data_IF_267244573754
#
_entry.id   IF_267244573754
#
_cell.length_a   1.000
_cell.length_b   1.000
_cell.length_c   1.000
_cell.angle_alpha   90.00
_cell.angle_beta   90.00
_cell.angle_gamma   90.00
#
_symmetry.space_group_name_H-M   'P 1'
#
loop_
_entity.id
_entity.type
_entity.pdbx_description
1 polymer ?
#
# COMPACT_ATOMS: atom_id res chain seq x y z
N UNK A 1 -23.35 30.82 20.17
CA UNK A 1 -21.79 30.67 20.62
C UNK A 1 -21.40 29.52 21.35
N UNK A 2 -21.70 28.46 21.05
CA UNK A 2 -20.96 27.26 21.65
C UNK A 2 -20.40 26.05 20.91
N UNK A 3 -18.78 25.78 20.70
CA UNK A 3 -18.32 25.28 19.76
C UNK A 3 -18.65 23.86 19.58
N UNK A 4 -18.73 23.34 18.09
CA UNK A 4 -19.24 21.98 17.69
C UNK A 4 -17.45 21.47 18.21
N UNK A 5 -18.09 20.41 18.92
CA UNK A 5 -17.16 19.76 19.27
C UNK A 5 -16.64 18.94 18.08
N UNK A 6 -14.98 19.32 17.73
CA UNK A 6 -14.83 18.44 16.75
C UNK A 6 -14.37 16.96 17.22
N UNK A 7 -15.13 16.47 17.42
CA UNK A 7 -15.64 14.83 17.51
C UNK A 7 -15.45 14.06 16.19
N UNK A 8 -13.93 13.98 16.16
CA UNK A 8 -13.49 13.40 14.71
C UNK A 8 -14.07 11.57 15.36
N UNK A 9 -15.62 11.61 14.76
CA UNK A 9 -15.97 10.24 14.56
C UNK A 9 -15.10 9.14 14.12
N UNK A 10 -15.35 7.95 15.19
CA UNK A 10 -14.62 7.06 14.84
C UNK A 10 -14.70 6.63 13.96
N UNK A 11 -15.46 6.78 13.15
CA UNK A 11 -15.98 5.97 11.39
C UNK A 11 -14.98 7.09 10.94
N UNK A 12 -15.10 8.82 10.88
CA UNK A 12 -14.12 9.28 9.85
C UNK A 12 -12.75 9.03 10.08
N UNK A 13 -12.46 8.20 10.83
CA UNK A 13 -10.43 8.33 11.52
C UNK A 13 -10.48 6.80 11.07
N UNK A 14 -11.53 5.75 11.18
CA UNK A 14 -11.59 4.31 10.43
C UNK A 14 -11.63 4.12 8.79
N UNK A 15 -12.32 5.51 7.93
CA UNK A 15 -12.65 5.07 7.03
C UNK A 15 -10.92 6.00 6.19
N UNK A 16 -10.80 6.39 6.85
CA UNK A 16 -9.44 7.11 6.14
C UNK A 16 -8.45 6.52 6.44
N UNK A 17 -7.82 5.55 7.25
CA UNK A 17 -6.56 4.29 6.76
C UNK A 17 -7.18 3.55 6.38
N UNK A 18 -7.48 2.83 5.18
CA UNK A 18 -7.33 2.00 4.16
C UNK A 18 -6.78 2.47 3.35
N UNK A 19 -7.71 3.68 2.51
CA UNK A 19 -7.19 4.55 1.85
C UNK A 19 -5.91 5.45 2.01
N UNK A 20 -5.40 5.64 3.00
CA UNK A 20 -3.83 5.64 3.59
C UNK A 20 -2.83 4.51 2.91
N UNK A 21 -3.87 2.88 3.52
CA UNK A 21 -2.45 2.11 3.58
C UNK A 21 -2.75 1.67 2.18
N UNK A 22 -3.59 1.94 1.30
CA UNK A 22 -3.39 1.67 -0.25
C UNK A 22 -2.88 2.38 -1.03
N UNK A 23 -2.79 3.68 -0.70
CA UNK A 23 -1.61 4.96 -1.12
C UNK A 23 -0.12 4.77 -0.67
N UNK A 24 -0.01 4.15 0.03
CA UNK A 24 1.20 3.48 0.77
C UNK A 24 1.27 2.17 -0.20
N UNK A 25 0.74 1.66 0.25
CA UNK A 25 0.93 0.16 -1.19
C UNK A 25 1.07 0.50 -2.56
N UNK A 26 0.32 1.41 -3.62
CA UNK A 26 0.31 1.65 -4.63
C UNK A 26 1.57 2.69 -4.75
N UNK A 27 2.13 3.64 -3.78
CA UNK A 27 3.35 4.09 -3.83
C UNK A 27 4.41 2.96 -3.90
N UNK A 28 4.78 2.23 -3.25
CA UNK A 28 5.74 1.39 -2.67
C UNK A 28 6.09 0.62 -4.19
N UNK A 29 4.39 -0.27 -4.96
CA UNK A 29 4.87 -0.56 -6.54
C UNK A 29 5.44 0.43 -7.24
N UNK A 30 5.06 1.57 -7.33
CA UNK A 30 5.66 2.50 -8.41
C UNK A 30 7.28 2.72 -8.22
N UNK A 31 7.99 2.52 -6.13
CA UNK A 31 9.28 2.61 -6.18
C UNK A 31 9.65 1.22 -7.44
N UNK A 32 9.97 0.39 -6.45
CA UNK A 32 9.98 -1.01 -6.75
C UNK A 32 9.88 -1.40 -8.39
N UNK A 33 8.56 -0.96 -8.94
CA UNK A 33 8.97 -0.92 -10.31
C UNK A 33 10.13 0.19 -11.20
N UNK A 34 10.07 1.14 -10.34
CA UNK A 34 11.06 2.76 -10.91
C UNK A 34 12.46 1.78 -10.47
N UNK A 35 13.04 1.68 -9.21
CA UNK A 35 14.20 0.91 -9.10
C UNK A 35 14.50 -0.34 -10.06
N UNK A 36 13.73 -1.09 -10.15
CA UNK A 36 14.15 -2.45 -11.18
C UNK A 36 14.50 -1.94 -12.73
N UNK A 37 13.70 -1.44 -13.05
CA UNK A 37 13.99 -0.68 -14.34
C UNK A 37 15.34 0.06 -14.75
N UNK A 38 15.53 0.82 -13.44
CA UNK A 38 17.29 1.40 -13.52
C UNK A 38 18.01 0.16 -12.97
N UNK A 39 17.95 -0.35 -12.09
CA UNK A 39 18.87 -1.52 -12.10
C UNK A 39 19.01 -2.47 -13.21
N UNK A 40 17.92 -2.80 -14.30
CA UNK A 40 18.35 -3.50 -15.39
C UNK A 40 18.56 -2.68 -16.21
N UNK A 41 18.54 -1.23 -16.53
CA UNK A 41 19.26 -0.57 -17.05
C UNK A 41 21.13 -0.59 -16.90
N UNK A 42 21.01 -0.49 -15.58
CA UNK A 42 22.77 -0.11 -15.50
C UNK A 42 23.45 -1.89 -15.99
N UNK A 43 22.22 -2.94 -15.13
CA UNK A 43 22.94 -4.30 -16.28
C UNK A 43 23.36 -3.82 -17.75
N UNK A 44 22.35 -3.51 -18.26
CA UNK A 44 23.02 -3.65 -20.07
C UNK A 44 23.85 -2.73 -20.34
N UNK A 45 24.13 -1.40 -19.20
CA UNK A 45 25.40 -0.38 -19.53
C UNK A 45 26.82 -1.48 -19.39
N UNK A 46 26.54 -2.24 -17.87
CA UNK A 46 27.80 -3.25 -17.64
C UNK A 46 28.28 -4.03 -18.71
N UNK A 47 27.16 -5.00 -19.33
CA UNK A 47 27.18 -5.99 -20.12
C UNK A 47 27.79 -5.19 -21.40
N UNK A 48 27.46 -4.10 -22.09
CA UNK A 48 28.07 -3.11 -23.18
C UNK A 48 29.19 -2.72 -23.03
N UNK A 49 30.37 -2.85 -22.34
CA UNK A 49 31.92 -2.42 -21.77
C UNK A 49 32.02 -3.58 -21.95
N UNK A 50 32.95 -3.94 -23.42
CA UNK A 50 34.07 -4.56 -23.72
C UNK A 50 35.83 -4.35 -23.25
N UNK A 51 35.78 -4.65 -21.84
CA UNK A 51 36.33 -4.78 -21.32
C UNK A 51 37.23 -5.81 -20.62
N UNK A 52 38.43 -6.26 -20.31
CA UNK A 52 39.41 -7.39 -20.14
C UNK A 52 40.11 -7.38 -19.04
N UNK A 53 40.32 -8.19 -18.69
CA UNK A 53 41.34 -8.81 -17.77
C UNK A 53 40.69 -8.83 -16.38
N UNK A 54 42.20 -9.23 -15.33
CA UNK A 54 41.18 -9.25 -13.81
C UNK A 54 40.51 -7.88 -13.23
N UNK A 55 40.54 -6.87 -13.57
CA UNK A 55 39.93 -6.12 -13.10
C UNK A 55 38.39 -6.16 -13.63
N UNK A 56 38.45 -6.52 -15.10
CA UNK A 56 36.99 -6.50 -15.37
C UNK A 56 36.23 -7.77 -14.25
N UNK A 57 36.93 -8.73 -14.59
CA UNK A 57 36.46 -10.24 -13.64
C UNK A 57 36.16 -9.68 -12.44
N UNK A 58 36.61 -8.99 -11.75
CA UNK A 58 36.33 -8.75 -10.00
C UNK A 58 35.15 -7.81 -9.96
N UNK A 59 35.24 -6.69 -11.06
CA UNK A 59 34.05 -5.98 -10.94
C UNK A 59 32.62 -6.48 -11.24
N UNK A 60 32.77 -7.54 -12.53
CA UNK A 60 31.92 -8.43 -13.13
C UNK A 60 31.27 -9.30 -11.89
N UNK A 61 31.98 -9.55 -10.93
CA UNK A 61 31.65 -10.32 -9.68
C UNK A 61 31.20 -9.34 -8.73
N UNK A 62 31.48 -8.31 -8.51
CA UNK A 62 31.01 -7.68 -8.14
C UNK A 62 29.75 -7.22 -8.24
N UNK A 63 29.51 -6.67 -9.52
CA UNK A 63 28.36 -5.94 -9.98
C UNK A 63 27.13 -7.42 -9.92
N UNK A 64 27.77 -8.50 -9.99
CA UNK A 64 27.12 -9.39 -9.93
C UNK A 64 25.93 -9.90 -8.56
N UNK A 65 27.28 -9.47 -7.58
CA UNK A 65 27.01 -9.74 -6.41
C UNK A 65 25.55 -8.09 -5.82
N UNK A 66 26.21 -7.15 -6.59
CA UNK A 66 24.93 -6.16 -6.46
C UNK A 66 23.61 -6.08 -6.50
N UNK A 67 23.53 -6.27 -7.96
CA UNK A 67 22.44 -6.64 -8.55
C UNK A 67 21.72 -7.90 -8.40
N UNK A 68 22.46 -9.07 -7.67
CA UNK A 68 21.63 -10.30 -6.77
C UNK A 68 20.87 -9.73 -5.89
N UNK A 69 21.82 -8.75 -4.76
CA UNK A 69 20.93 -8.35 -3.70
C UNK A 69 20.22 -7.31 -3.70
N UNK A 70 20.30 -6.20 -4.54
CA UNK A 70 20.08 -5.05 -5.38
C UNK A 70 17.89 -6.01 -5.58
N UNK A 71 18.06 -6.59 -6.19
CA UNK A 71 16.90 -7.58 -6.87
C UNK A 71 16.43 -8.24 -5.77
N UNK A 72 16.91 -8.61 -4.62
CA UNK A 72 16.49 -9.16 -3.22
C UNK A 72 15.50 -7.83 -2.46
N UNK A 73 16.17 -6.87 -2.60
CA UNK A 73 15.27 -5.51 -2.04
C UNK A 73 14.34 -5.21 -2.29
N UNK A 74 13.94 -5.42 -3.87
CA UNK A 74 12.65 -4.86 -4.65
C UNK A 74 11.91 -6.37 -4.40
N UNK A 75 12.11 -7.36 -4.50
CA UNK A 75 11.28 -8.41 -3.89
C UNK A 75 10.37 -8.60 -3.01
N UNK A 76 11.09 -7.64 -1.60
CA UNK A 76 11.02 -7.72 -0.39
C UNK A 76 10.15 -6.17 -0.45
N UNK A 77 10.48 -5.08 -1.02
CA UNK A 77 9.45 -3.89 -1.33
C UNK A 77 7.70 -4.32 -2.20
N UNK A 78 8.31 -5.14 -3.26
CA UNK A 78 6.75 -6.00 -3.78
C UNK A 78 5.70 -6.67 -3.09
N UNK A 79 6.55 -7.37 -2.23
CA UNK A 79 6.23 -8.22 -0.79
C UNK A 79 5.54 -7.07 -0.21
N UNK A 80 6.15 -6.36 0.18
CA UNK A 80 5.90 -5.29 1.45
C UNK A 80 4.23 -4.49 1.13
N UNK A 81 4.55 -4.21 -0.59
CA UNK A 81 3.28 -3.69 -1.14
C UNK A 81 2.30 -4.54 -1.05
N UNK A 82 2.09 -5.54 -1.82
CA UNK A 82 1.22 -6.66 -1.80
C UNK A 82 0.35 -6.65 -0.33
N UNK A 83 1.48 -7.01 0.39
CA UNK A 83 0.16 -6.93 2.45
C UNK A 83 -0.19 -5.67 2.65
N UNK A 84 -0.11 -4.60 2.27
CA UNK A 84 -0.33 -3.52 2.50
C UNK A 84 -1.49 -3.83 1.90
N UNK A 85 -1.60 -3.79 0.44
CA UNK A 85 -3.13 -3.87 -0.33
C UNK A 85 -4.08 -4.74 0.47
N UNK A 86 -3.57 -5.79 0.47
CA UNK A 86 -4.37 -6.64 1.15
C UNK A 86 -5.09 -6.45 2.30
N UNK A 87 -4.18 -5.88 2.85
CA UNK A 87 -4.82 -5.39 4.50
C UNK A 87 -5.96 -3.85 4.19
N UNK A 88 -5.81 -3.43 3.12
CA UNK A 88 -6.74 -2.27 2.71
C UNK A 88 -8.04 -3.07 2.61
N UNK A 89 -7.65 -3.87 1.97
CA UNK A 89 -9.14 -5.04 1.61
C UNK A 89 -9.96 -5.45 2.77
N UNK A 90 -8.86 -5.89 3.69
CA UNK A 90 -9.36 -6.46 5.18
C UNK A 90 -10.24 -5.52 6.10
N UNK A 91 -9.97 -4.07 5.92
CA UNK A 91 -10.29 -3.22 5.83
C UNK A 91 -12.00 -2.56 5.79
N UNK A 92 -12.23 -2.98 4.14
CA UNK A 92 -13.39 -2.83 3.42
C UNK A 92 -14.45 -3.52 3.94
N UNK A 93 -14.10 -4.86 4.18
CA UNK A 93 -15.12 -5.96 4.83
C UNK A 93 -15.94 -6.01 6.23
N UNK A 94 -15.39 -5.27 6.95
CA UNK A 94 -16.01 -4.89 8.49
C UNK A 94 -17.15 -3.71 7.95
N UNK A 95 -16.67 -3.15 7.32
CA UNK A 95 -17.46 -1.63 6.78
C UNK A 95 -18.41 -1.70 6.37
N UNK A 96 -18.54 -3.13 4.81
CA UNK A 96 -19.40 -3.31 4.39
C UNK A 96 -20.80 -4.18 4.68
N UNK A 97 -20.73 -4.59 6.06
CA UNK A 97 -21.38 -5.19 7.03
C UNK A 97 -22.34 -4.71 7.76
N UNK A 98 -21.46 -2.95 8.78
CA UNK A 98 -22.33 -2.23 9.16
C UNK A 98 -23.45 -1.58 8.15
N UNK A 99 -22.83 -1.02 6.80
CA UNK A 99 -23.39 -0.21 6.15
C UNK A 99 -24.71 -0.98 5.85
N UNK A 100 -25.18 -2.33 5.54
CA UNK A 100 -25.94 -3.09 5.15
C UNK A 100 -27.03 -3.42 6.43
N UNK A 101 -26.78 -3.07 7.63
CA UNK A 101 -27.77 -3.12 8.74
C UNK A 101 -28.16 -1.86 8.99
N UNK A 102 -28.79 -0.97 8.54
CA UNK A 102 -29.71 -0.27 8.73
C UNK A 102 -30.78 0.36 7.71
N UNK A 103 -32.07 -0.50 8.01
CA UNK A 103 -33.51 0.31 7.65
C UNK A 103 -33.26 1.05 8.97
N UNK A 104 -33.34 2.13 9.69
CA UNK A 104 -34.54 2.76 10.86
C UNK A 104 -36.12 2.46 10.56
N UNK A 105 -36.29 2.16 10.82
CA UNK A 105 -37.98 1.88 11.22
C UNK A 105 -38.37 2.84 12.38
N UNK A 106 -38.02 4.02 12.51
CA UNK A 106 -39.00 4.91 13.28
C UNK A 106 -40.47 4.58 13.26
N UNK A 107 -41.08 3.79 14.38
CA UNK A 107 -42.77 3.40 13.76
C UNK A 107 -42.72 4.79 15.32
N UNK A 108 -43.75 5.78 14.16
CA UNK A 108 -43.90 6.78 15.69
C UNK A 108 -45.34 6.10 16.26
N UNK A 109 -45.69 4.85 16.91
CA UNK A 109 -46.61 4.91 17.65
C UNK A 109 -46.92 5.72 19.10
N UNK A 110 -47.40 7.08 18.78
CA UNK A 110 -47.37 7.60 20.16
C UNK A 110 -49.31 7.47 20.23
N UNK A 111 -49.02 6.57 21.66
CA UNK A 111 -49.92 6.79 22.81
C UNK A 111 -51.41 7.58 22.39
N UNK A 112 -52.51 6.56 22.18
CA UNK A 112 -53.84 6.82 22.00
C UNK A 112 -54.64 6.33 22.87
N UNK A 113 -54.40 7.45 24.13
CA UNK A 113 -55.55 7.39 25.26
C UNK A 113 -55.48 8.49 25.86
N UNK A 114 -56.74 9.08 26.11
CA UNK A 114 -58.30 9.07 26.33
C UNK A 114 -59.50 9.40 26.21
N UNK A 115 -60.46 9.32 26.59
CA UNK A 115 -61.99 9.32 26.32
C UNK A 115 -63.09 7.83 26.81
#
# INVERSE_FOLDING_TARGET
>A
MLGMGDGGTPDGVLSAIPEQISAVGAAARQLEQTLRSALSSVSRDVDAVAWTGMSADAYREVWNHCHHDGSRILDSLAALSASLTDSAVGYEQPRNRRDRRLPISYDHAVLGRPG
#
